data_IF_591993565262
#
_entry.id   IF_591993565262
#
_cell.length_a   1.000
_cell.length_b   1.000
_cell.length_c   1.000
_cell.angle_alpha   90.00
_cell.angle_beta   90.00
_cell.angle_gamma   90.00
#
_symmetry.space_group_name_H-M   'P 1'
#
loop_
_entity.id
_entity.type
_entity.pdbx_description
1 polymer ?
#
# COMPACT_ATOMS: atom_id res chain seq x y z
N UNK A 1 -32.24 -61.98 -8.01
CA UNK A 1 -32.89 -61.10 -6.81
C UNK A 1 -31.76 -60.65 -6.15
N UNK A 2 -30.47 -61.45 -5.88
CA UNK A 2 -29.40 -61.24 -5.30
C UNK A 2 -28.61 -59.71 -6.04
N UNK A 3 -28.40 -59.49 -7.44
CA UNK A 3 -27.90 -58.41 -8.08
C UNK A 3 -28.99 -56.94 -8.17
N UNK A 4 -30.22 -56.88 -7.63
CA UNK A 4 -30.59 -56.38 -7.20
C UNK A 4 -30.65 -55.04 -6.23
N UNK A 5 -30.69 -56.50 -5.38
CA UNK A 5 -30.06 -56.05 -3.58
C UNK A 5 -28.88 -55.50 -3.70
N UNK A 6 -27.93 -56.22 -4.13
CA UNK A 6 -26.92 -55.68 -4.13
C UNK A 6 -26.89 -54.38 -4.90
N UNK A 7 -27.37 -53.82 -6.11
CA UNK A 7 -27.01 -52.33 -7.01
C UNK A 7 -27.44 -51.35 -5.92
N UNK A 8 -28.83 -52.50 -5.40
CA UNK A 8 -29.90 -50.88 -4.38
C UNK A 8 -28.82 -50.66 -3.40
N UNK A 9 -28.32 -51.82 -2.60
CA UNK A 9 -27.26 -51.09 -1.69
C UNK A 9 -26.19 -50.23 -2.00
N UNK A 10 -25.22 -51.14 -2.76
CA UNK A 10 -24.27 -49.83 -3.43
C UNK A 10 -24.90 -48.50 -3.93
N UNK A 11 -26.23 -48.21 -4.34
CA UNK A 11 -26.71 -46.81 -4.71
C UNK A 11 -27.34 -46.17 -3.00
N UNK A 12 -27.83 -46.85 -2.32
CA UNK A 12 -28.20 -46.19 -1.13
C UNK A 12 -27.07 -45.81 -0.23
N UNK A 13 -25.62 -46.43 -0.60
CA UNK A 13 -24.32 -45.92 0.83
C UNK A 13 -23.49 -44.56 0.03
N UNK A 14 -23.78 -44.97 -1.62
CA UNK A 14 -23.46 -43.59 -2.31
C UNK A 14 -23.94 -42.15 -2.02
N UNK A 15 -25.31 -42.32 -2.17
CA UNK A 15 -25.97 -41.26 -1.51
C UNK A 15 -26.23 -40.57 -0.20
N UNK A 16 -25.70 -41.21 0.78
CA UNK A 16 -25.60 -40.69 2.34
C UNK A 16 -23.97 -40.51 2.15
N UNK A 17 -23.20 -40.33 1.21
CA UNK A 17 -22.21 -40.11 1.29
C UNK A 17 -21.59 -38.62 1.13
N UNK A 18 -22.26 -37.86 0.05
CA UNK A 18 -22.70 -36.94 -0.49
C UNK A 18 -23.63 -35.88 0.20
N UNK A 19 -24.75 -36.09 0.86
CA UNK A 19 -25.43 -35.82 1.87
C UNK A 19 -24.59 -34.88 3.43
N UNK A 20 -23.29 -35.40 3.17
CA UNK A 20 -22.69 -35.25 4.86
C UNK A 20 -21.56 -34.21 4.34
N UNK A 21 -21.18 -33.59 2.92
CA UNK A 21 -20.59 -33.23 2.36
C UNK A 21 -21.07 -31.51 2.63
N UNK A 22 -22.49 -31.33 2.33
CA UNK A 22 -23.60 -30.25 2.15
C UNK A 22 -23.52 -29.67 3.80
N UNK A 23 -23.39 -30.31 4.77
CA UNK A 23 -23.45 -29.94 6.61
C UNK A 23 -21.28 -30.10 6.77
N UNK A 24 -20.86 -29.82 5.52
CA UNK A 24 -19.40 -29.55 6.23
C UNK A 24 -18.63 -28.41 6.21
N UNK A 25 -17.96 -28.47 7.23
CA UNK A 25 -17.02 -27.07 6.95
C UNK A 25 -16.42 -26.87 6.00
N UNK A 26 -16.57 -27.75 4.99
CA UNK A 26 -15.70 -27.65 3.72
C UNK A 26 -16.91 -26.58 3.00
N UNK A 27 -18.16 -27.12 3.32
CA UNK A 27 -18.76 -26.02 2.53
C UNK A 27 -19.02 -24.47 2.45
N UNK A 28 -18.78 -23.63 1.70
CA UNK A 28 -18.54 -22.16 2.16
C UNK A 28 -19.57 -21.38 2.06
N UNK A 29 -21.09 -22.37 1.81
CA UNK A 29 -21.93 -21.87 2.71
C UNK A 29 -22.53 -22.00 3.93
N UNK A 30 -21.34 -22.77 4.86
CA UNK A 30 -21.58 -22.78 5.99
C UNK A 30 -20.50 -22.04 7.32
N UNK A 31 -19.88 -21.70 6.16
CA UNK A 31 -18.33 -21.27 7.23
C UNK A 31 -18.90 -19.60 7.99
N UNK A 32 -19.87 -19.77 7.74
CA UNK A 32 -21.03 -17.75 8.50
C UNK A 32 -22.05 -18.62 8.90
N UNK A 33 -22.72 -18.66 9.84
CA UNK A 33 -23.90 -18.73 10.69
C UNK A 33 -24.61 -17.35 10.99
N UNK A 34 -26.09 -17.51 11.31
CA UNK A 34 -26.82 -16.17 11.55
C UNK A 34 -26.09 -15.71 12.64
N UNK A 35 -26.29 -14.16 12.55
CA UNK A 35 -26.23 -13.44 13.89
C UNK A 35 -26.50 -13.70 14.83
N UNK A 36 -25.75 -14.18 15.78
CA UNK A 36 -26.58 -14.04 17.46
C UNK A 36 -26.17 -13.03 18.35
N UNK A 37 -26.82 -12.80 19.47
CA UNK A 37 -26.72 -11.51 20.08
C UNK A 37 -25.00 -12.16 20.82
N UNK A 38 -24.26 -11.58 21.07
CA UNK A 38 -23.07 -11.53 21.75
C UNK A 38 -22.94 -10.31 22.74
N UNK A 39 -22.37 -10.50 23.86
CA UNK A 39 -22.20 -9.69 24.96
C UNK A 39 -21.29 -8.85 24.52
N UNK A 40 -21.18 -7.30 24.75
CA UNK A 40 -20.43 -6.30 24.40
C UNK A 40 -19.03 -6.93 25.23
N UNK A 41 -18.03 -7.01 24.19
CA UNK A 41 -16.49 -7.31 24.73
C UNK A 41 -15.73 -5.95 25.43
N UNK A 42 -16.13 -6.45 26.73
CA UNK A 42 -15.13 -4.61 27.48
C UNK A 42 -13.86 -4.40 27.09
N UNK A 43 -14.25 -2.73 26.87
CA UNK A 43 -12.52 -1.88 26.13
C UNK A 43 -11.47 -2.44 27.15
N UNK A 44 -11.61 -3.23 28.25
CA UNK A 44 -10.47 -3.53 28.99
C UNK A 44 -9.94 -4.94 28.64
N UNK A 45 -10.95 -5.58 28.20
CA UNK A 45 -10.04 -7.02 27.72
C UNK A 45 -9.30 -7.00 26.68
N UNK A 46 -10.00 -5.98 25.69
CA UNK A 46 -9.28 -5.70 23.86
C UNK A 46 -7.93 -5.81 24.11
N UNK A 47 -6.90 -6.57 24.09
CA UNK A 47 -5.74 -6.31 23.57
C UNK A 47 -5.43 -6.02 22.26
N UNK A 48 -4.86 -4.67 22.53
CA UNK A 48 -4.24 -3.78 21.47
C UNK A 48 -3.70 -4.96 20.48
N UNK A 49 -3.63 -4.80 19.19
CA UNK A 49 -2.47 -5.74 18.36
C UNK A 49 -1.22 -5.13 18.21
N UNK A 50 -1.15 -4.07 18.92
CA UNK A 50 0.27 -3.56 19.14
C UNK A 50 0.32 -3.85 20.83
N UNK A 51 1.67 -4.36 21.10
CA UNK A 51 1.74 -4.56 23.06
C UNK A 51 2.26 -2.88 23.02
N UNK A 52 1.93 -3.15 24.79
CA UNK A 52 2.57 -1.44 24.85
C UNK A 52 4.38 -1.73 25.05
N UNK A 53 4.77 -0.51 24.75
CA UNK A 53 6.04 -0.27 25.14
C UNK A 53 6.85 -1.33 23.59
N UNK A 54 5.61 -1.91 22.76
CA UNK A 54 6.25 -2.34 21.03
C UNK A 54 6.19 -1.38 19.84
N UNK A 55 6.09 0.18 20.24
CA UNK A 55 6.14 1.22 19.31
C UNK A 55 7.62 1.57 18.29
N UNK A 56 7.96 0.53 17.49
CA UNK A 56 9.10 0.89 17.00
C UNK A 56 9.14 2.28 15.78
N UNK A 57 9.34 3.25 16.47
CA UNK A 57 8.97 4.62 15.78
C UNK A 57 10.29 4.05 14.48
N UNK A 58 9.99 3.49 13.45
CA UNK A 58 10.68 3.81 12.01
C UNK A 58 10.82 4.88 12.11
N UNK A 59 11.81 5.89 12.54
CA UNK A 59 12.03 7.15 12.29
C UNK A 59 13.20 7.38 10.29
N UNK A 60 12.26 8.01 9.40
CA UNK A 60 12.62 7.78 8.15
C UNK A 60 13.42 9.04 8.16
N UNK A 61 15.27 8.21 8.44
CA UNK A 61 16.68 9.20 8.57
C UNK A 61 17.01 9.60 6.93
N UNK A 62 15.43 9.36 6.05
CA UNK A 62 16.41 10.40 4.45
C UNK A 62 15.99 11.42 4.44
N UNK A 63 16.75 12.09 4.31
CA UNK A 63 16.92 13.99 3.84
C UNK A 63 16.04 14.36 2.88
N UNK A 64 16.10 15.76 2.27
CA UNK A 64 15.35 16.21 1.26
C UNK A 64 16.55 15.85 -0.02
N UNK A 65 16.25 15.49 -1.08
CA UNK A 65 17.10 15.78 -2.66
C UNK A 65 17.03 17.23 -2.66
N UNK A 66 18.69 17.37 -3.12
CA UNK A 66 18.93 19.05 -2.87
C UNK A 66 18.19 19.80 -3.77
N UNK A 67 17.98 19.18 -5.44
CA UNK A 67 16.89 20.27 -6.05
C UNK A 67 15.67 19.37 -6.89
N UNK A 68 15.18 20.01 -7.45
CA UNK A 68 14.28 19.16 -8.55
C UNK A 68 14.01 19.55 -9.84
N UNK A 69 14.68 18.95 -10.78
CA UNK A 69 14.45 19.12 -12.33
C UNK A 69 13.73 19.13 -13.18
N UNK A 70 12.90 17.93 -12.58
CA UNK A 70 11.80 17.98 -13.58
C UNK A 70 10.59 17.37 -12.47
N UNK A 71 9.61 17.34 -13.35
CA UNK A 71 8.29 17.21 -12.52
C UNK A 71 7.00 16.63 -13.91
N UNK A 72 6.34 15.38 -13.57
CA UNK A 72 5.36 15.49 -14.94
C UNK A 72 3.83 14.63 -13.54
N UNK A 73 2.84 15.04 -14.17
CA UNK A 73 1.72 14.68 -13.68
C UNK A 73 0.84 13.86 -14.47
N UNK A 74 1.44 11.84 -15.22
CA UNK A 74 0.85 11.46 -16.01
C UNK A 74 -0.59 10.96 -15.72
N UNK A 75 -2.06 10.30 -16.37
CA UNK A 75 -2.96 10.00 -15.92
C UNK A 75 -2.70 8.69 -16.14
N UNK A 76 -3.90 7.85 -15.48
CA UNK A 76 -3.19 6.43 -15.33
C UNK A 76 -4.98 6.00 -15.45
N UNK A 77 -5.51 4.64 -15.72
CA UNK A 77 -6.43 4.44 -15.41
C UNK A 77 -7.08 4.26 -14.15
N UNK A 78 -6.40 4.13 -12.96
CA UNK A 78 -6.56 3.85 -11.70
C UNK A 78 -6.19 5.39 -10.72
N UNK A 79 -6.08 6.65 -11.32
CA UNK A 79 -5.97 7.74 -11.31
C UNK A 79 -4.66 8.60 -11.63
N UNK A 80 -3.33 8.86 -11.21
CA UNK A 80 -2.69 9.54 -11.88
C UNK A 80 -1.55 9.08 -11.21
N UNK A 81 -0.22 8.90 -11.81
CA UNK A 81 1.38 8.39 -11.45
C UNK A 81 2.33 10.32 -11.66
N UNK A 82 2.32 11.01 -10.73
CA UNK A 82 3.24 11.84 -9.89
C UNK A 82 4.75 11.34 -10.62
N UNK A 83 5.60 11.96 -11.34
CA UNK A 83 7.38 11.72 -11.54
C UNK A 83 8.50 13.10 -11.36
N UNK A 84 8.91 12.86 -10.46
CA UNK A 84 9.99 13.58 -10.25
C UNK A 84 11.55 13.34 -10.70
N UNK A 85 11.87 14.07 -10.70
CA UNK A 85 13.25 14.00 -11.37
C UNK A 85 14.43 15.01 -10.56
N UNK A 86 15.10 14.46 -9.57
CA UNK A 86 16.01 15.36 -8.71
C UNK A 86 17.53 15.27 -9.10
N UNK A 87 18.54 16.81 -8.45
CA UNK A 87 19.47 16.08 -8.26
C UNK A 87 20.07 16.14 -7.07
N UNK A 88 20.65 14.94 -6.73
CA UNK A 88 21.35 15.10 -5.48
C UNK A 88 22.20 15.70 -4.98
N UNK A 89 23.27 16.10 -3.35
CA UNK A 89 24.12 17.03 -3.23
C UNK A 89 25.41 15.86 -3.83
N UNK A 90 25.75 14.74 -3.54
CA UNK A 90 26.62 14.20 -4.28
C UNK A 90 25.76 13.00 -4.65
N UNK A 91 26.61 11.49 -6.00
CA UNK A 91 26.61 10.88 -6.53
C UNK A 91 26.07 9.35 -5.27
N UNK A 92 25.15 8.19 -5.50
CA UNK A 92 25.01 7.65 -4.59
C UNK A 92 24.05 7.69 -3.61
N UNK A 93 23.16 8.99 -3.89
CA UNK A 93 21.97 8.96 -3.12
C UNK A 93 21.13 7.77 -3.39
N UNK A 94 20.19 6.82 -2.76
CA UNK A 94 19.53 5.89 -3.25
C UNK A 94 17.99 5.47 -2.46
N UNK A 95 17.46 4.83 -2.34
CA UNK A 95 16.26 4.78 -1.85
C UNK A 95 14.90 6.12 -1.91
N UNK A 96 15.58 6.63 -3.08
CA UNK A 96 14.58 8.19 -3.13
C UNK A 96 13.23 7.39 -3.02
N UNK A 97 12.53 8.06 -2.30
CA UNK A 97 10.95 8.33 -2.68
C UNK A 97 9.84 9.56 -2.36
N UNK A 98 8.78 9.79 -2.94
CA UNK A 98 7.85 10.85 -2.71
C UNK A 98 7.26 10.66 -1.24
N UNK A 99 7.15 11.48 -0.44
CA UNK A 99 6.38 11.31 0.43
C UNK A 99 5.52 11.99 0.44
N UNK A 100 4.37 12.07 1.13
CA UNK A 100 2.99 12.62 1.00
C UNK A 100 2.69 13.18 2.32
N UNK A 101 3.34 15.06 2.27
CA UNK A 101 2.93 15.12 3.62
C UNK A 101 1.18 15.94 3.72
N UNK A 102 0.53 14.57 2.96
CA UNK A 102 -1.31 14.99 3.04
C UNK A 102 -1.89 16.45 1.82
N UNK A 103 -3.20 16.54 1.61
CA UNK A 103 -3.75 17.49 0.95
C UNK A 103 -4.34 18.54 1.68
N UNK A 104 -3.70 19.90 1.47
CA UNK A 104 -4.35 21.10 2.19
C UNK A 104 -4.85 22.12 1.00
N UNK A 105 -6.16 22.42 1.21
CA UNK A 105 -6.95 23.11 0.34
C UNK A 105 -6.74 23.31 -1.22
N UNK A 106 -6.72 21.24 -1.55
CA UNK A 106 -6.82 20.35 -2.65
C UNK A 106 -5.01 20.76 -3.41
N UNK A 107 -4.41 21.11 -2.78
CA UNK A 107 -2.92 21.15 -2.93
C UNK A 107 -2.44 20.09 -2.34
N UNK A 108 -1.96 18.51 -3.24
CA UNK A 108 -0.74 17.29 -2.70
C UNK A 108 0.55 17.95 -2.15
N UNK A 109 0.74 18.06 -1.65
CA UNK A 109 2.44 18.15 -1.09
C UNK A 109 3.44 16.80 -0.71
N UNK A 110 4.10 16.80 -1.83
CA UNK A 110 4.94 15.69 -1.57
C UNK A 110 6.45 15.74 -1.24
N UNK A 111 7.04 15.65 -0.77
CA UNK A 111 8.86 15.37 0.28
C UNK A 111 9.69 14.73 -1.03
N UNK A 112 10.31 15.15 -1.78
CA UNK A 112 11.38 14.52 -2.03
C UNK A 112 12.39 14.10 -1.35
N UNK A 113 12.64 12.57 -0.95
CA UNK A 113 13.68 12.29 -0.14
C UNK A 113 14.18 11.31 -0.56
N UNK A 114 15.84 11.37 -0.36
CA UNK A 114 16.48 10.52 -0.14
C UNK A 114 17.35 9.79 0.43
N UNK A 115 18.03 8.47 0.69
CA UNK A 115 18.92 7.98 1.85
C UNK A 115 20.49 8.85 1.38
N UNK A 116 21.59 9.26 2.08
CA UNK A 116 22.63 9.95 1.52
C UNK A 116 23.56 8.43 1.91
N UNK A 117 24.59 8.45 0.69
CA UNK A 117 25.97 7.06 0.70
C UNK A 117 26.81 7.92 1.73
N UNK A 118 27.25 6.49 2.53
CA UNK A 118 28.37 6.65 3.48
C UNK A 118 29.52 6.89 3.24
N UNK A 119 29.81 7.12 2.08
CA UNK A 119 31.68 7.45 1.94
C UNK A 119 31.57 8.33 0.77
N UNK A 120 30.39 8.63 0.07
CA UNK A 120 30.68 9.79 -1.34
C UNK A 120 30.53 11.32 -0.86
N UNK A 121 31.49 12.42 -0.79
CA UNK A 121 31.40 13.22 -0.07
C UNK A 121 31.65 14.51 -1.97
N UNK A 122 32.47 13.81 -2.29
CA UNK A 122 32.66 14.91 -3.48
C UNK A 122 32.19 14.53 -4.85
N UNK A 123 31.23 15.80 -4.56
CA UNK A 123 29.89 16.03 -6.35
C UNK A 123 30.84 15.83 -7.57
N UNK A 124 30.19 14.71 -8.20
CA UNK A 124 30.18 14.59 -9.54
C UNK A 124 29.70 15.23 -9.77
N UNK A 125 29.66 14.91 -11.36
CA UNK A 125 28.78 15.45 -12.55
C UNK A 125 27.63 15.78 -12.26
N UNK A 126 26.72 16.80 -12.55
CA UNK A 126 25.30 16.55 -12.35
C UNK A 126 24.26 15.51 -12.80
N UNK A 127 24.85 14.93 -14.15
CA UNK A 127 24.31 13.53 -14.42
C UNK A 127 24.16 12.45 -13.64
N UNK A 128 25.49 12.21 -12.63
CA UNK A 128 25.93 11.13 -11.94
C UNK A 128 25.36 11.64 -10.51
N UNK A 129 24.25 12.63 -10.41
CA UNK A 129 23.82 12.70 -9.59
C UNK A 129 22.21 12.47 -9.40
N UNK A 130 21.45 12.35 -10.50
CA UNK A 130 20.40 12.44 -11.21
C UNK A 130 19.56 11.36 -10.04
N UNK A 131 18.55 11.71 -9.65
CA UNK A 131 18.17 10.31 -8.79
C UNK A 131 16.33 10.45 -9.26
N UNK A 132 15.47 9.71 -9.32
CA UNK A 132 14.04 9.89 -10.03
C UNK A 132 13.22 9.14 -8.87
N UNK A 133 12.21 9.65 -8.70
CA UNK A 133 10.56 8.80 -7.85
C UNK A 133 9.96 9.01 -8.22
N UNK A 134 8.69 8.09 -7.71
CA UNK A 134 7.29 8.08 -8.49
C UNK A 134 6.48 8.14 -7.44
N UNK A 135 4.98 8.48 -7.14
CA UNK A 135 4.29 8.41 -6.30
C UNK A 135 2.79 8.30 -6.98
N UNK A 136 2.00 6.78 -6.75
CA UNK A 136 0.61 6.81 -7.04
C UNK A 136 -0.56 7.71 -6.75
N UNK A 137 -1.30 8.36 -7.40
CA UNK A 137 -2.42 8.92 -6.55
C UNK A 137 -3.80 8.18 -7.23
N UNK A 138 -4.29 7.55 -6.35
CA UNK A 138 -5.79 6.48 -6.35
C UNK A 138 -6.86 7.77 -7.08
N UNK A 139 -7.47 7.32 -7.78
CA UNK A 139 -8.71 7.79 -8.36
C UNK A 139 -9.41 8.63 -7.78
N UNK A 140 -10.00 8.34 -6.82
CA UNK A 140 -10.48 8.58 -4.90
C UNK A 140 -10.19 10.03 -4.82
N UNK A 141 -8.87 10.12 -4.07
CA UNK A 141 -8.11 11.11 -4.06
C UNK A 141 -7.99 11.90 -5.00
N UNK A 142 -7.64 11.81 -6.20
CA UNK A 142 -6.85 12.81 -7.67
C UNK A 142 -8.25 13.77 -7.73
N UNK A 143 -9.65 13.28 -7.03
CA UNK A 143 -10.77 14.07 -7.56
C UNK A 143 -10.44 15.59 -6.28
N UNK A 144 -10.24 14.76 -5.13
CA UNK A 144 -10.30 16.00 -4.31
C UNK A 144 -8.71 17.41 -4.58
N UNK A 145 -7.51 16.68 -5.23
CA UNK A 145 -6.43 17.03 -5.52
C UNK A 145 -6.51 18.61 -7.16
N UNK A 146 -6.14 19.44 -7.33
CA UNK A 146 -6.36 20.58 -8.02
C UNK A 146 -4.78 20.11 -8.59
N UNK A 147 -4.07 20.73 -7.55
CA UNK A 147 -2.05 20.77 -8.09
C UNK A 147 -1.38 19.97 -6.58
N UNK A 148 -0.31 19.29 -7.42
CA UNK A 148 0.97 18.68 -6.98
C UNK A 148 2.16 19.72 -6.66
N UNK A 149 2.12 19.59 -5.41
CA UNK A 149 3.13 20.40 -5.18
C UNK A 149 4.79 19.42 -4.82
N UNK A 150 5.87 19.53 -5.66
CA UNK A 150 7.04 18.68 -5.09
C UNK A 150 8.15 19.02 -4.58
N UNK A 151 8.36 19.01 -3.32
CA UNK A 151 9.64 19.99 -2.41
C UNK A 151 10.91 18.99 -2.05
N UNK A 152 11.87 19.68 -2.40
CA UNK A 152 13.35 19.71 -1.95
C UNK A 152 13.99 20.65 -1.20
N UNK A 153 15.38 20.46 -1.00
CA UNK A 153 15.93 20.92 -0.26
C UNK A 153 16.11 22.69 -0.98
N UNK A 154 16.45 22.73 -1.73
CA UNK A 154 16.22 24.03 -2.86
C UNK A 154 15.64 24.61 -3.23
N UNK A 155 14.42 23.98 -3.79
CA UNK A 155 13.66 24.31 -4.35
C UNK A 155 12.17 23.95 -4.72
N UNK A 156 11.04 23.93 -5.16
CA UNK A 156 10.08 23.49 -5.50
C UNK A 156 9.41 23.18 -6.73
N UNK A 157 8.85 22.18 -7.08
CA UNK A 157 8.11 22.51 -8.56
C UNK A 157 6.04 21.59 -8.01
N UNK A 158 5.58 22.51 -9.15
CA UNK A 158 4.33 22.66 -9.03
C UNK A 158 3.35 22.25 -10.23
N UNK A 159 2.62 20.88 -10.24
CA UNK A 159 1.76 20.74 -11.62
C UNK A 159 0.28 20.57 -11.39
N UNK A 160 -0.24 21.45 -12.14
CA UNK A 160 -2.01 21.51 -11.96
C UNK A 160 -2.36 21.42 -13.12
N UNK A 161 -3.73 21.29 -12.89
CA UNK A 161 -5.30 21.14 -14.06
C UNK A 161 -5.83 22.52 -13.97
#
# INVERSE_FOLDING_TARGET
>A
MLRATLLGTAVLLTLSGCARISESRFNPFNWFGNSTEAAVIDPSERRPLVPEGRRQVALDGRILVQSIISLSVDRAPSGAIVRAVGVAETQGFFNAQLVSRGVENGVLTLEFRAQRPTRLEVPGTTRSRQISAAYVIDSVDLSGIRTVRVQAATNARTSGR
#
